data_IF_822412906115
#
_entry.id   IF_822412906115
#
_cell.length_a   1.000
_cell.length_b   1.000
_cell.length_c   1.000
_cell.angle_alpha   90.00
_cell.angle_beta   90.00
_cell.angle_gamma   90.00
#
_symmetry.space_group_name_H-M   'P 1'
#
loop_
_entity.id
_entity.type
_entity.pdbx_description
1 polymer ?
#
# COMPACT_ATOMS: atom_id res chain seq x y z
N UNK A 1 -21.67 -55.13 -30.14
CA UNK A 1 -21.25 -54.61 -29.47
C UNK A 1 -21.40 -52.99 -29.74
N UNK A 2 -22.57 -52.33 -29.63
CA UNK A 2 -22.83 -50.53 -30.24
C UNK A 2 -23.41 -50.50 -29.07
N UNK A 3 -22.38 -49.06 -27.90
CA UNK A 3 -23.01 -48.76 -26.47
C UNK A 3 -23.22 -47.62 -27.47
N UNK A 4 -24.87 -47.41 -27.01
CA UNK A 4 -25.67 -46.17 -27.16
C UNK A 4 -25.00 -44.70 -25.99
N UNK A 5 -24.24 -43.92 -26.73
CA UNK A 5 -23.90 -43.01 -25.58
C UNK A 5 -25.20 -41.97 -25.67
N UNK A 6 -26.09 -42.04 -24.68
CA UNK A 6 -27.29 -41.02 -24.08
C UNK A 6 -26.90 -39.72 -23.77
N UNK A 7 -26.54 -38.57 -24.81
CA UNK A 7 -26.85 -36.97 -24.23
C UNK A 7 -28.05 -36.95 -23.65
N UNK A 8 -28.22 -37.01 -22.30
CA UNK A 8 -29.54 -36.43 -21.15
C UNK A 8 -29.56 -34.85 -21.59
N UNK A 9 -29.94 -34.42 -22.02
CA UNK A 9 -30.11 -32.95 -22.66
C UNK A 9 -31.01 -32.28 -21.30
N UNK A 10 -30.71 -31.15 -20.50
CA UNK A 10 -31.14 -30.61 -19.49
C UNK A 10 -32.77 -30.30 -19.71
N UNK A 11 -33.70 -30.61 -18.51
CA UNK A 11 -34.62 -30.64 -18.91
C UNK A 11 -35.13 -28.92 -19.05
N UNK A 12 -35.87 -28.24 -19.75
CA UNK A 12 -36.36 -26.85 -19.57
C UNK A 12 -36.65 -26.16 -18.31
N UNK A 13 -36.98 -27.01 -17.46
CA UNK A 13 -37.60 -26.34 -16.18
C UNK A 13 -35.96 -25.83 -15.46
N UNK A 14 -35.00 -26.73 -15.35
CA UNK A 14 -34.03 -26.90 -15.13
C UNK A 14 -32.96 -25.69 -15.25
N UNK A 15 -32.93 -25.30 -16.80
CA UNK A 15 -32.21 -24.24 -17.04
C UNK A 15 -32.68 -22.84 -17.41
N UNK A 16 -34.00 -22.88 -17.13
CA UNK A 16 -35.16 -21.91 -16.55
C UNK A 16 -35.06 -20.87 -15.18
N UNK A 17 -34.93 -22.58 -14.10
CA UNK A 17 -34.19 -21.82 -12.88
C UNK A 17 -32.77 -21.38 -13.13
N UNK A 18 -31.91 -21.78 -13.44
CA UNK A 18 -30.19 -21.27 -13.26
C UNK A 18 -30.60 -19.80 -14.08
N UNK A 19 -31.13 -19.48 -15.45
CA UNK A 19 -31.38 -18.55 -16.00
C UNK A 19 -32.09 -17.43 -14.84
N UNK A 20 -32.81 -17.68 -14.02
CA UNK A 20 -33.68 -16.64 -13.19
C UNK A 20 -32.63 -16.83 -11.92
N UNK A 21 -31.61 -17.61 -11.82
CA UNK A 21 -30.86 -17.28 -10.07
C UNK A 21 -29.57 -16.46 -11.03
N UNK A 22 -29.19 -16.91 -12.13
CA UNK A 22 -28.10 -15.75 -12.38
C UNK A 22 -28.59 -14.50 -12.62
N UNK A 23 -29.97 -14.17 -13.05
CA UNK A 23 -30.51 -12.95 -13.06
C UNK A 23 -30.28 -12.42 -12.18
N UNK A 24 -31.17 -12.74 -10.98
CA UNK A 24 -31.56 -12.58 -9.77
C UNK A 24 -30.03 -12.27 -8.81
N UNK A 25 -28.90 -12.84 -9.46
CA UNK A 25 -27.75 -12.66 -9.14
C UNK A 25 -26.96 -11.18 -9.34
N UNK A 26 -26.77 -11.55 -10.79
CA UNK A 26 -26.35 -10.38 -11.86
C UNK A 26 -27.48 -9.09 -10.72
N UNK A 27 -28.47 -9.29 -10.65
CA UNK A 27 -29.75 -7.57 -10.51
C UNK A 27 -28.99 -7.22 -8.81
N UNK A 28 -28.95 -8.34 -8.12
CA UNK A 28 -28.15 -8.18 -7.01
C UNK A 28 -26.97 -7.43 -6.90
N UNK A 29 -26.23 -7.65 -7.87
CA UNK A 29 -24.38 -7.84 -7.63
C UNK A 29 -24.54 -5.98 -8.24
N UNK A 30 -25.50 -5.90 -9.39
CA UNK A 30 -25.21 -4.48 -9.71
C UNK A 30 -25.58 -3.25 -9.06
N UNK A 31 -26.71 -3.45 -8.05
CA UNK A 31 -27.42 -2.91 -7.12
C UNK A 31 -26.33 -2.50 -6.18
N UNK A 32 -25.59 -3.68 -5.50
CA UNK A 32 -24.49 -3.68 -4.56
C UNK A 32 -23.61 -2.38 -4.72
N UNK A 33 -22.98 -2.40 -6.14
CA UNK A 33 -21.97 -1.78 -7.04
C UNK A 33 -22.76 0.09 -6.81
N UNK A 34 -23.61 0.01 -7.45
CA UNK A 34 -24.47 1.25 -7.61
C UNK A 34 -24.49 2.40 -6.38
N UNK A 35 -25.06 1.25 -5.08
CA UNK A 35 -25.23 1.62 -4.19
C UNK A 35 -23.73 2.15 -2.99
N UNK A 36 -22.50 0.76 -3.61
CA UNK A 36 -21.56 1.74 -3.12
C UNK A 36 -20.73 2.72 -3.77
N UNK A 37 -21.00 3.27 -5.03
CA UNK A 37 -20.61 4.55 -5.73
C UNK A 37 -21.56 5.43 -5.33
N UNK A 38 -22.95 5.18 -4.82
CA UNK A 38 -22.97 6.58 -4.81
C UNK A 38 -22.72 6.95 -3.14
N UNK A 39 -22.88 5.77 -2.07
CA UNK A 39 -22.08 6.18 -0.73
C UNK A 39 -20.44 6.78 -1.33
N UNK A 40 -19.85 6.51 -2.13
CA UNK A 40 -18.36 6.99 -2.25
C UNK A 40 -18.54 8.12 -2.19
N UNK A 41 -20.10 8.62 -3.42
CA UNK A 41 -20.28 10.17 -3.77
C UNK A 41 -20.42 11.16 -2.28
N UNK A 42 -21.08 10.50 -1.81
CA UNK A 42 -22.01 10.68 -0.44
C UNK A 42 -20.88 11.34 0.51
N UNK A 43 -19.92 10.44 0.62
CA UNK A 43 -18.68 10.67 1.39
C UNK A 43 -17.58 11.25 1.42
N UNK A 44 -17.59 11.74 0.11
CA UNK A 44 -16.82 12.76 -0.51
C UNK A 44 -17.22 14.08 -0.48
N UNK A 45 -18.26 14.25 -0.79
CA UNK A 45 -19.50 15.76 -0.42
C UNK A 45 -19.18 15.56 1.48
N UNK A 46 -19.73 14.72 1.82
CA UNK A 46 -19.84 14.93 3.82
C UNK A 46 -18.67 15.27 3.95
N UNK A 47 -17.00 14.93 3.71
CA UNK A 47 -15.96 14.82 3.73
C UNK A 47 -16.01 16.59 3.27
N UNK A 48 -15.94 17.33 2.64
CA UNK A 48 -15.66 18.47 1.40
C UNK A 48 -16.57 19.41 2.69
N UNK A 49 -17.86 18.86 2.73
CA UNK A 49 -18.39 20.15 4.00
C UNK A 49 -18.18 19.92 5.41
N UNK A 50 -17.74 18.41 6.01
CA UNK A 50 -17.27 18.54 6.98
C UNK A 50 -15.76 19.36 7.44
N UNK A 51 -14.87 19.37 6.32
CA UNK A 51 -13.48 20.31 6.44
C UNK A 51 -14.03 21.81 6.23
N UNK A 52 -14.76 21.86 5.37
CA UNK A 52 -14.89 23.52 5.65
C UNK A 52 -15.98 23.81 6.80
N UNK A 53 -16.13 23.04 7.73
CA UNK A 53 -16.64 23.50 9.10
C UNK A 53 -16.00 23.51 9.85
N UNK A 54 -14.42 23.66 10.00
CA UNK A 54 -13.51 23.01 10.68
C UNK A 54 -13.15 24.29 11.29
N UNK A 55 -13.32 25.12 12.50
CA UNK A 55 -12.76 26.46 12.80
C UNK A 55 -11.15 25.78 13.71
N UNK A 56 -10.04 26.11 13.12
CA UNK A 56 -8.71 25.53 13.57
C UNK A 56 -8.79 26.71 15.08
N UNK A 57 -9.07 28.15 14.68
CA UNK A 57 -8.84 29.09 15.83
C UNK A 57 -8.83 28.74 17.28
N UNK A 58 -9.73 27.98 17.67
CA UNK A 58 -9.85 27.57 18.95
C UNK A 58 -9.70 25.95 19.24
N UNK A 59 -8.16 25.58 18.50
CA UNK A 59 -7.77 24.40 19.06
C UNK A 59 -7.26 24.21 20.37
N UNK A 60 -8.01 23.36 20.96
CA UNK A 60 -6.84 22.97 22.17
C UNK A 60 -6.00 21.97 22.28
N UNK A 61 -5.53 21.07 23.37
CA UNK A 61 -4.85 20.42 23.64
C UNK A 61 -4.37 19.10 23.40
N UNK A 62 -6.14 18.55 22.30
CA UNK A 62 -6.57 17.27 22.40
C UNK A 62 -6.26 17.02 20.48
N UNK A 63 -5.85 18.75 19.92
CA UNK A 63 -5.74 19.00 18.15
C UNK A 63 -7.46 18.75 18.16
N UNK A 64 -7.18 18.23 16.61
CA UNK A 64 -8.05 18.32 15.67
C UNK A 64 -9.66 17.80 15.35
N UNK A 65 -9.52 16.22 16.85
CA UNK A 65 -10.20 15.21 16.98
C UNK A 65 -11.89 16.16 17.74
N UNK A 66 -11.45 17.20 18.24
CA UNK A 66 -12.87 17.90 18.93
C UNK A 66 -13.34 18.50 17.80
N UNK A 67 -12.47 19.01 16.85
CA UNK A 67 -13.12 19.63 16.31
C UNK A 67 -13.82 19.36 14.90
N UNK A 68 -14.15 17.74 14.77
CA UNK A 68 -14.28 17.12 13.61
C UNK A 68 -15.68 17.15 13.49
N UNK A 69 -16.60 17.88 12.98
CA UNK A 69 -18.31 17.83 12.81
C UNK A 69 -18.97 16.27 12.45
N UNK A 70 -19.64 16.20 13.24
CA UNK A 70 -19.76 14.50 12.42
C UNK A 70 -20.38 14.29 11.82
N UNK A 71 -20.34 15.60 10.67
CA UNK A 71 -20.81 15.19 8.83
C UNK A 71 -19.57 14.16 8.43
N UNK A 72 -17.88 15.16 9.48
CA UNK A 72 -17.32 14.58 8.81
C UNK A 72 -16.65 13.30 9.26
N UNK A 73 -17.24 13.04 10.34
CA UNK A 73 -17.13 11.55 10.96
C UNK A 73 -18.23 10.27 10.17
N UNK A 74 -19.16 11.03 9.52
CA UNK A 74 -20.48 10.24 8.64
C UNK A 74 -19.68 9.97 7.42
N UNK A 75 -19.03 10.67 6.64
CA UNK A 75 -17.91 10.48 5.53
C UNK A 75 -17.30 9.55 5.87
N UNK A 76 -16.48 9.14 6.73
CA UNK A 76 -15.35 8.01 7.19
C UNK A 76 -16.33 6.71 7.32
N UNK A 77 -17.61 7.10 7.95
CA UNK A 77 -18.16 5.48 8.16
C UNK A 77 -18.98 5.44 6.67
N UNK A 78 -19.61 6.25 5.76
CA UNK A 78 -19.84 5.94 4.39
C UNK A 78 -19.28 5.23 3.66
N UNK A 79 -17.55 6.02 3.66
CA UNK A 79 -16.35 5.47 2.62
C UNK A 79 -16.24 3.63 3.17
N UNK A 80 -16.49 3.56 4.39
CA UNK A 80 -15.25 2.28 4.96
C UNK A 80 -16.92 1.08 4.59
N UNK A 81 -18.25 1.53 4.67
CA UNK A 81 -19.45 1.12 3.93
C UNK A 81 -19.27 1.01 2.84
N UNK A 82 -18.96 1.85 1.94
CA UNK A 82 -19.10 1.48 0.76
C UNK A 82 -17.67 0.26 -0.04
N UNK A 83 -16.54 0.92 1.06
CA UNK A 83 -15.52 -0.26 0.20
C UNK A 83 -15.62 -1.25 0.50
N UNK A 84 -16.18 -1.86 2.44
CA UNK A 84 -16.65 -3.18 2.38
C UNK A 84 -17.63 -3.76 1.52
N UNK A 85 -18.78 -2.95 1.24
CA UNK A 85 -19.81 -3.69 -0.15
C UNK A 85 -19.11 -3.94 -1.49
N UNK A 86 -18.27 -3.61 -1.87
CA UNK A 86 -18.06 -3.30 -3.38
C UNK A 86 -16.48 -4.77 -3.62
N UNK A 87 -16.01 -4.51 -2.00
CA UNK A 87 -15.10 -5.84 -1.84
C UNK A 87 -15.99 -7.04 -1.55
N UNK A 88 -16.67 -6.84 -1.01
CA UNK A 88 -18.46 -8.14 -1.19
C UNK A 88 -18.38 -8.44 -2.32
N UNK A 89 -18.32 -7.17 -3.29
CA UNK A 89 -19.11 -8.02 -4.75
C UNK A 89 -18.56 -8.89 -5.44
N UNK A 90 -19.18 -10.00 -6.56
CA UNK A 90 -18.56 -11.11 -7.37
C UNK A 90 -17.46 -10.44 -7.90
N UNK A 91 -17.31 -9.16 -9.20
CA UNK A 91 -16.44 -8.64 -9.68
C UNK A 91 -16.23 -7.16 -9.25
N UNK A 92 -15.25 -7.37 -8.68
CA UNK A 92 -15.12 -6.01 -7.80
C UNK A 92 -13.72 -4.67 -8.76
N UNK A 93 -14.20 -4.22 -9.10
CA UNK A 93 -13.25 -2.97 -10.09
C UNK A 93 -12.18 -2.42 -9.28
N UNK A 94 -10.95 -2.75 -9.71
CA UNK A 94 -9.87 -2.29 -9.52
C UNK A 94 -9.98 -0.96 -9.33
N UNK A 95 -10.26 -0.26 -10.39
CA UNK A 95 -10.20 1.34 -10.63
C UNK A 95 -11.36 1.94 -9.00
N UNK A 96 -12.58 0.85 -9.09
CA UNK A 96 -13.05 1.32 -7.87
C UNK A 96 -12.58 1.54 -6.26
N UNK A 97 -11.85 0.19 -6.58
CA UNK A 97 -11.17 0.16 -5.17
C UNK A 97 -10.09 1.20 -5.11
N UNK A 98 -9.56 1.61 -6.01
CA UNK A 98 -8.11 2.87 -5.65
C UNK A 98 -9.11 3.91 -6.03
N UNK A 99 -9.90 4.55 -6.12
CA UNK A 99 -10.74 5.80 -5.66
C UNK A 99 -11.42 5.42 -4.05
N UNK A 100 -11.74 4.24 -3.66
CA UNK A 100 -12.03 4.25 -2.52
C UNK A 100 -10.09 4.03 -1.80
N UNK A 101 -9.87 3.58 -1.81
CA UNK A 101 -8.26 3.75 -0.99
C UNK A 101 -7.73 5.35 -1.51
N UNK A 102 -8.01 6.13 -2.64
CA UNK A 102 -7.20 7.46 -2.83
C UNK A 102 -8.20 8.30 -1.81
N UNK A 103 -9.65 7.97 -1.70
CA UNK A 103 -10.48 8.90 -0.88
C UNK A 103 -10.60 8.75 0.13
N UNK A 104 -10.07 7.77 1.08
CA UNK A 104 -9.51 7.46 2.18
C UNK A 104 -8.10 8.01 2.40
N UNK A 105 -7.24 8.26 2.14
CA UNK A 105 -5.88 9.08 1.88
C UNK A 105 -6.27 10.52 1.76
N UNK A 106 -6.97 11.21 0.86
CA UNK A 106 -7.39 12.50 0.77
C UNK A 106 -8.44 12.71 2.31
N UNK A 107 -8.85 11.60 2.35
CA UNK A 107 -9.74 12.29 3.87
C UNK A 107 -8.85 12.07 5.05
N UNK A 108 -7.92 11.57 4.94
CA UNK A 108 -6.72 10.76 6.45
C UNK A 108 -5.92 11.92 6.42
N UNK A 109 -5.35 12.43 5.08
CA UNK A 109 -3.51 12.97 5.31
C UNK A 109 -4.17 14.43 4.23
N UNK A 110 -5.39 14.50 3.42
CA UNK A 110 -5.74 15.87 2.94
C UNK A 110 -5.96 16.83 3.67
N UNK A 111 -6.85 16.76 4.75
CA UNK A 111 -7.87 17.33 5.62
C UNK A 111 -6.74 18.20 6.47
N UNK A 112 -5.65 17.45 7.12
CA UNK A 112 -4.65 18.68 7.78
C UNK A 112 -4.13 19.92 7.66
N UNK A 113 -3.43 19.13 5.55
CA UNK A 113 -2.86 20.77 4.85
C UNK A 113 -4.00 21.55 4.21
N UNK A 114 -5.47 21.60 4.32
CA UNK A 114 -6.59 21.67 3.73
C UNK A 114 -6.98 22.63 5.09
N UNK A 115 -6.64 22.45 6.41
CA UNK A 115 -7.63 23.16 7.56
C UNK A 115 -6.23 24.08 8.07
N UNK A 116 -4.81 23.21 8.24
CA UNK A 116 -4.00 24.56 8.94
C UNK A 116 -2.91 25.14 8.26
N UNK A 117 -2.89 26.05 8.44
CA UNK A 117 -2.11 27.32 7.80
C UNK A 117 -0.71 26.75 7.73
N UNK A 118 -0.07 26.00 8.64
CA UNK A 118 1.44 25.31 8.22
C UNK A 118 1.47 23.67 8.63
N UNK A 119 2.64 23.08 8.22
CA UNK A 119 2.96 21.92 8.79
C UNK A 119 2.69 21.74 10.18
N UNK A 120 1.55 20.94 10.37
CA UNK A 120 1.74 20.60 11.94
C UNK A 120 2.88 20.00 12.74
N UNK A 121 3.75 19.20 12.07
CA UNK A 121 4.79 18.48 13.23
C UNK A 121 5.86 19.67 13.11
N UNK A 122 6.50 19.88 14.31
CA UNK A 122 7.46 20.47 14.79
C UNK A 122 8.74 19.83 14.41
N UNK A 123 9.13 18.85 14.60
CA UNK A 123 10.35 17.96 13.71
C UNK A 123 10.23 18.33 12.78
N UNK A 124 9.34 18.20 11.51
CA UNK A 124 10.01 18.54 10.33
C UNK A 124 10.58 19.71 9.55
N UNK A 125 10.48 20.93 10.77
CA UNK A 125 11.24 22.08 10.91
C UNK A 125 12.55 21.50 10.70
N UNK A 126 13.01 20.62 11.59
CA UNK A 126 14.72 20.64 11.46
C UNK A 126 15.15 19.49 10.39
N UNK A 127 14.43 19.03 9.66
CA UNK A 127 14.29 18.42 8.47
C UNK A 127 14.71 19.86 6.96
N UNK A 128 13.40 20.67 7.26
CA UNK A 128 13.57 21.48 6.49
C UNK A 128 14.68 22.74 6.10
N UNK A 129 15.41 23.00 8.13
CA UNK A 129 16.61 23.63 8.40
C UNK A 129 17.58 22.95 7.43
N UNK A 130 17.67 21.29 7.58
CA UNK A 130 19.18 20.73 6.46
C UNK A 130 19.33 21.04 5.20
N UNK A 131 18.20 20.66 4.51
CA UNK A 131 17.58 21.18 2.76
C UNK A 131 17.95 22.63 3.08
N UNK A 132 17.53 23.29 3.69
CA UNK A 132 17.92 25.14 3.50
C UNK A 132 19.69 25.16 3.96
N UNK A 133 20.42 24.48 4.45
CA UNK A 133 21.92 24.43 5.18
C UNK A 133 22.22 24.24 3.69
N UNK A 134 21.99 22.85 3.17
CA UNK A 134 22.46 22.44 1.80
C UNK A 134 22.36 23.18 0.30
N UNK A 135 21.34 23.73 0.35
CA UNK A 135 20.96 25.17 -0.43
C UNK A 135 21.44 25.90 -0.82
N UNK A 136 21.87 26.54 1.02
CA UNK A 136 22.69 27.97 0.79
C UNK A 136 24.14 27.61 0.26
N UNK A 137 25.01 26.61 1.16
CA UNK A 137 26.21 26.40 0.94
C UNK A 137 26.75 25.46 0.26
N UNK A 138 25.95 24.93 -0.60
CA UNK A 138 26.61 24.13 -0.99
C UNK A 138 27.42 22.70 -0.74
N UNK A 139 27.66 22.40 0.41
CA UNK A 139 27.95 21.50 0.88
C UNK A 139 27.48 21.02 2.01
N UNK A 140 28.69 19.93 3.02
CA UNK A 140 27.45 19.23 4.08
C UNK A 140 28.70 19.58 4.98
N UNK A 141 28.32 19.62 6.41
CA UNK A 141 28.86 20.37 7.98
C UNK A 141 28.40 19.28 8.87
N UNK A 142 29.10 18.17 9.26
CA UNK A 142 28.80 17.32 10.01
C UNK A 142 28.77 17.37 11.20
N UNK A 143 29.92 18.76 11.88
CA UNK A 143 29.88 19.20 13.43
C UNK A 143 28.41 19.93 13.88
N UNK A 144 27.73 20.50 12.67
CA UNK A 144 26.54 21.32 12.94
C UNK A 144 25.27 20.88 13.73
N UNK A 145 24.68 19.23 12.55
CA UNK A 145 24.22 17.93 13.26
C UNK A 145 24.34 17.16 12.70
N UNK A 146 23.57 15.69 13.05
CA UNK A 146 24.13 14.33 12.51
C UNK A 146 23.42 13.93 11.63
N UNK A 147 22.24 15.06 10.83
CA UNK A 147 21.67 14.10 9.77
C UNK A 147 22.39 14.53 8.47
N UNK A 148 23.26 15.48 8.84
CA UNK A 148 24.33 16.20 7.57
C UNK A 148 25.50 14.52 6.82
N UNK A 149 25.17 13.97 7.91
CA UNK A 149 25.98 12.57 8.07
C UNK A 149 25.30 11.34 7.31
N UNK A 150 23.80 11.02 7.18
CA UNK A 150 23.09 10.77 6.14
C UNK A 150 22.55 11.81 5.18
N UNK A 151 23.12 12.57 4.51
CA UNK A 151 22.75 13.70 3.40
C UNK A 151 21.47 13.26 2.04
N UNK A 152 21.48 11.92 2.03
CA UNK A 152 21.00 11.15 1.19
C UNK A 152 19.72 11.95 0.88
N UNK A 153 18.60 11.93 1.59
CA UNK A 153 17.68 13.33 1.46
C UNK A 153 16.88 13.78 0.95
N UNK A 154 18.51 15.11 2.47
CA UNK A 154 18.06 16.07 1.95
C UNK A 154 19.18 16.70 1.35
N UNK A 155 19.86 16.55 0.47
CA UNK A 155 20.41 16.39 -0.97
C UNK A 155 19.96 16.31 -2.06
N UNK A 156 19.03 15.34 -1.81
CA UNK A 156 17.82 15.27 -3.12
C UNK A 156 16.51 16.32 -2.88
N UNK A 157 16.13 16.50 -1.65
CA UNK A 157 15.12 17.90 -1.28
C UNK A 157 15.92 18.83 -1.84
N UNK A 158 16.75 19.27 -1.34
CA UNK A 158 17.65 20.71 -2.39
C UNK A 158 17.88 20.99 -3.47
N UNK A 159 18.08 19.67 -4.18
CA UNK A 159 18.21 19.07 -5.68
C UNK A 159 16.35 19.49 -6.24
N UNK A 160 16.18 19.34 -5.79
CA UNK A 160 14.33 19.34 -5.63
C UNK A 160 13.94 20.79 -5.50
N UNK A 161 14.35 21.50 -4.94
CA UNK A 161 13.66 23.17 -4.30
C UNK A 161 14.50 24.00 -5.83
N UNK A 162 15.65 23.24 -5.58
CA UNK A 162 16.58 24.34 -6.45
C UNK A 162 16.16 24.28 -8.05
N UNK A 163 15.54 23.05 -8.56
CA UNK A 163 15.27 22.46 -10.16
C UNK A 163 13.74 22.88 -10.25
N UNK A 164 13.04 23.47 -9.12
CA UNK A 164 11.40 23.31 -8.86
C UNK A 164 11.29 24.68 -9.00
N UNK A 165 12.56 25.52 -8.23
CA UNK A 165 12.49 27.07 -7.97
C UNK A 165 11.42 27.30 -6.78
N UNK A 166 11.47 26.71 -6.09
CA UNK A 166 11.19 26.65 -4.77
C UNK A 166 12.03 27.52 -3.63
N UNK A 167 11.40 28.35 -3.02
CA UNK A 167 12.01 29.35 -2.43
C UNK A 167 11.69 28.88 -0.71
N UNK A 168 10.57 28.00 -0.70
CA UNK A 168 10.26 27.77 1.03
C UNK A 168 9.47 26.39 0.66
N UNK A 169 10.10 25.14 1.13
CA UNK A 169 9.94 24.13 1.09
C UNK A 169 8.75 23.51 2.26
N UNK A 170 8.14 24.89 3.10
CA UNK A 170 6.66 24.62 3.59
C UNK A 170 5.52 24.27 2.96
N UNK A 171 5.57 25.10 1.70
CA UNK A 171 4.98 25.10 0.97
C UNK A 171 4.37 24.01 0.38
N UNK A 172 5.31 22.89 0.09
CA UNK A 172 5.02 21.31 -0.15
C UNK A 172 4.90 20.10 1.02
N UNK A 173 5.62 20.97 2.51
CA UNK A 173 6.08 20.07 3.60
C UNK A 173 4.28 19.38 4.05
N UNK A 174 3.53 20.22 3.99
CA UNK A 174 1.91 20.35 3.99
C UNK A 174 1.62 18.65 3.56
N UNK A 175 1.29 18.69 2.56
CA UNK A 175 0.96 18.20 1.54
C UNK A 175 2.17 16.48 1.34
N UNK A 176 3.10 16.40 2.17
CA UNK A 176 4.55 15.22 2.19
C UNK A 176 3.38 14.10 2.78
N UNK A 177 2.57 14.10 3.59
CA UNK A 177 1.61 12.65 4.33
C UNK A 177 0.62 12.10 3.57
N UNK A 178 0.38 13.10 2.67
CA UNK A 178 -0.85 12.53 1.62
C UNK A 178 -0.18 11.93 0.32
N UNK A 179 1.29 12.31 0.36
CA UNK A 179 2.57 11.77 -0.80
C UNK A 179 3.03 10.95 -0.45
N UNK A 180 3.18 10.24 0.28
CA UNK A 180 3.72 9.52 0.87
C UNK A 180 3.10 8.30 0.88
N UNK A 181 1.45 8.27 1.51
CA UNK A 181 1.12 7.68 2.04
C UNK A 181 0.15 7.12 0.72
N UNK A 182 0.49 8.09 -0.07
CA UNK A 182 0.13 7.06 -1.93
C UNK A 182 0.76 6.64 -2.04
N UNK A 183 2.10 6.73 -1.74
CA UNK A 183 3.02 6.22 -2.75
C UNK A 183 3.64 4.84 -1.67
N UNK A 184 3.22 4.95 -0.25
CA UNK A 184 3.08 3.81 0.42
C UNK A 184 2.64 2.32 -0.02
N UNK A 185 1.17 3.29 -0.13
CA UNK A 185 -0.51 2.58 -1.18
C UNK A 185 0.26 1.38 -2.47
N UNK A 186 0.75 2.12 -3.23
CA UNK A 186 1.52 1.87 -4.43
C UNK A 186 2.05 0.82 -4.20
N UNK A 187 3.52 1.31 -3.35
CA UNK A 187 4.53 -0.12 -3.21
C UNK A 187 3.72 -1.10 -2.59
N UNK A 188 2.93 -1.15 -1.32
CA UNK A 188 2.76 -2.04 -0.48
C UNK A 188 1.27 -2.94 -1.74
N UNK A 189 0.61 -1.88 -2.46
CA UNK A 189 -0.02 -2.71 -3.20
C UNK A 189 0.71 -3.88 -4.21
N UNK A 190 1.78 -3.48 -5.04
CA UNK A 190 2.94 -4.30 -5.12
C UNK A 190 3.45 -5.39 -4.17
N UNK A 191 3.78 -5.06 -3.20
CA UNK A 191 4.50 -6.18 -2.81
C UNK A 191 3.44 -7.46 -2.44
N UNK A 192 2.29 -7.18 -2.24
CA UNK A 192 1.01 -7.87 -1.68
C UNK A 192 0.87 -8.68 -2.81
N UNK A 193 0.76 -8.47 -4.38
CA UNK A 193 1.08 -8.87 -5.50
C UNK A 193 1.99 -10.67 -5.57
N UNK A 194 3.14 -10.27 -4.60
CA UNK A 194 3.71 -11.15 -4.61
C UNK A 194 3.14 -12.55 -4.41
N UNK A 195 3.31 -13.29 -5.45
CA UNK A 195 2.88 -15.07 -5.00
C UNK A 195 3.59 -15.12 -4.36
N UNK A 196 4.45 -15.44 -3.54
CA UNK A 196 5.08 -15.43 -2.01
C UNK A 196 4.04 -15.65 -1.11
N UNK A 197 3.09 -14.57 -1.10
CA UNK A 197 2.16 -14.15 -0.07
C UNK A 197 0.87 -15.03 -0.17
N UNK A 198 0.54 -15.52 -1.34
CA UNK A 198 -0.77 -16.24 -1.44
C UNK A 198 -1.85 -15.86 -1.23
N UNK A 199 -1.94 -14.46 -1.36
CA UNK A 199 -3.06 -13.49 -1.18
C UNK A 199 -4.22 -13.42 -2.32
N UNK A 200 -5.31 -13.52 -2.36
CA UNK A 200 -6.37 -13.26 -3.34
C UNK A 200 -6.28 -11.82 -3.56
N UNK A 201 -7.28 -11.56 -4.87
CA UNK A 201 -6.86 -9.89 -4.92
C UNK A 201 -7.97 -9.51 -4.13
N UNK A 202 -8.92 -9.45 -3.23
CA UNK A 202 -9.65 -8.92 -2.38
C UNK A 202 -8.88 -8.96 -1.34
N UNK A 203 -8.24 -9.71 -0.65
CA UNK A 203 -7.24 -9.38 0.61
C UNK A 203 -6.00 -8.74 -0.10
N UNK A 204 -5.65 -8.44 -0.80
CA UNK A 204 -4.37 -7.49 -1.26
C UNK A 204 -5.23 -6.22 -1.27
N UNK A 205 -6.07 -5.73 -1.96
CA UNK A 205 -6.93 -4.56 -1.38
C UNK A 205 -7.42 -4.25 0.18
N UNK A 206 -7.62 -5.20 0.41
CA UNK A 206 -8.27 -5.29 2.12
C UNK A 206 -6.92 -4.69 2.70
N UNK A 207 -5.73 -5.78 2.58
CA UNK A 207 -4.80 -5.00 3.15
C UNK A 207 -4.19 -3.78 2.71
N UNK A 208 -4.72 -3.13 1.63
CA UNK A 208 -3.66 -1.75 1.02
C UNK A 208 -5.11 -0.68 1.86
N UNK A 209 -6.62 -1.02 2.25
CA UNK A 209 -6.88 -0.66 3.02
C UNK A 209 -6.84 -0.02 4.07
N UNK A 210 -6.51 -1.40 4.59
CA UNK A 210 -6.34 -1.26 6.12
C UNK A 210 -4.74 -0.96 6.26
N UNK A 211 -4.08 -0.69 5.52
CA UNK A 211 -2.85 -0.15 6.12
C UNK A 211 -3.05 1.27 5.61
N UNK A 212 -3.25 2.04 4.69
CA UNK A 212 -4.19 3.62 4.39
C UNK A 212 -4.73 3.80 5.85
N UNK A 213 -5.36 3.38 6.33
CA UNK A 213 -6.87 3.57 7.62
C UNK A 213 -6.03 3.25 8.74
N UNK A 214 -4.89 2.48 9.19
CA UNK A 214 -4.00 1.97 10.64
C UNK A 214 -2.58 2.52 10.50
N UNK A 215 -2.28 3.40 9.76
CA UNK A 215 -1.39 3.77 9.40
C UNK A 215 -0.62 4.23 10.86
N UNK A 216 0.20 4.11 10.97
CA UNK A 216 0.81 4.84 12.60
C UNK A 216 1.44 6.52 12.64
N UNK A 217 0.49 7.60 13.35
CA UNK A 217 0.41 9.02 13.12
C UNK A 217 2.34 9.24 13.08
N UNK A 218 2.68 10.40 12.09
CA UNK A 218 3.45 11.10 12.13
C UNK A 218 4.77 10.41 11.79
N UNK A 219 4.91 9.72 10.48
CA UNK A 219 5.99 8.77 10.34
C UNK A 219 6.14 9.05 8.64
N UNK A 220 5.76 10.18 8.16
CA UNK A 220 4.97 10.27 6.47
C UNK A 220 5.10 11.70 6.75
N UNK A 221 5.10 12.17 7.22
CA UNK A 221 6.07 13.88 6.93
C UNK A 221 6.90 14.20 6.00
N UNK A 222 7.55 15.12 5.69
CA UNK A 222 8.41 15.70 4.92
C UNK A 222 9.86 15.21 5.58
N UNK A 223 10.44 14.26 5.32
CA UNK A 223 11.58 13.42 6.39
C UNK A 223 12.19 12.50 5.73
N UNK A 224 13.58 12.30 5.72
CA UNK A 224 14.33 10.44 5.55
C UNK A 224 13.80 9.52 6.19
N UNK A 225 13.21 9.77 7.08
CA UNK A 225 12.21 8.27 7.39
C UNK A 225 11.19 7.87 6.31
N UNK A 226 10.10 9.14 6.13
CA UNK A 226 9.19 9.09 5.09
C UNK A 226 9.87 8.19 3.99
N UNK A 227 10.75 8.47 3.32
CA UNK A 227 11.31 8.49 2.31
C UNK A 227 12.02 6.88 2.63
N UNK A 228 12.80 6.74 3.35
CA UNK A 228 13.47 5.67 3.88
C UNK A 228 12.68 4.24 3.74
N UNK A 229 11.12 4.31 4.25
CA UNK A 229 10.12 3.52 4.76
C UNK A 229 9.70 2.73 2.74
N UNK A 230 9.60 4.11 1.50
CA UNK A 230 9.73 3.46 0.84
C UNK A 230 10.17 2.91 0.04
N UNK A 231 11.68 3.12 0.47
CA UNK A 231 12.68 2.27 0.23
C UNK A 231 12.80 1.02 0.55
N UNK A 232 12.86 0.73 1.74
CA UNK A 232 12.50 -0.23 2.27
C UNK A 232 11.21 -1.28 1.90
N UNK A 233 10.40 -1.02 1.84
CA UNK A 233 8.90 -1.66 1.12
C UNK A 233 9.52 -2.21 -0.31
N UNK A 234 10.33 -0.93 -1.11
CA UNK A 234 11.19 -1.17 -2.34
C UNK A 234 12.10 -2.75 -2.18
N UNK A 235 12.55 -2.77 -1.18
CA UNK A 235 13.68 -3.71 -1.42
C UNK A 235 12.88 -5.51 -0.88
N UNK A 236 12.09 -5.01 0.18
CA UNK A 236 10.98 -6.56 0.24
C UNK A 236 10.09 -6.24 -1.11
N UNK A 237 9.68 -5.45 -1.93
CA UNK A 237 9.28 -5.64 -3.00
C UNK A 237 10.05 -6.50 -4.23
N UNK A 238 11.00 -6.37 -4.48
CA UNK A 238 12.02 -6.41 -5.15
C UNK A 238 12.93 -8.10 -4.46
N UNK A 239 12.59 -8.62 -3.80
CA UNK A 239 13.14 -9.86 -2.64
C UNK A 239 11.91 -10.77 -3.13
N UNK A 240 10.61 -10.33 -2.82
CA UNK A 240 9.47 -11.37 -2.85
C UNK A 240 9.05 -11.49 -4.31
N UNK A 241 9.28 -10.98 -5.07
CA UNK A 241 8.75 -11.11 -6.84
C UNK A 241 9.95 -11.83 -7.54
N UNK A 242 11.56 -11.73 -7.10
CA UNK A 242 12.57 -12.30 -7.88
C UNK A 242 13.52 -13.03 -7.07
N UNK A 243 13.42 -12.83 -5.59
CA UNK A 243 14.17 -13.90 -5.30
C UNK A 243 13.19 -15.01 -4.27
N UNK A 244 12.67 -15.12 -4.62
CA UNK A 244 11.72 -16.00 -3.56
C UNK A 244 11.94 -17.60 -3.82
N UNK A 245 12.07 -18.18 -3.00
CA UNK A 245 12.46 -19.82 -3.03
C UNK A 245 11.06 -20.36 -3.03
N UNK A 246 10.60 -21.26 -4.23
CA UNK A 246 9.71 -22.06 -4.41
C UNK A 246 9.10 -22.55 -3.66
N UNK A 247 9.79 -23.25 -2.29
CA UNK A 247 9.04 -23.61 -0.88
C UNK A 247 7.91 -22.93 -0.43
N UNK A 248 8.08 -21.24 -0.22
CA UNK A 248 7.76 -20.37 0.25
C UNK A 248 6.20 -20.55 0.17
N UNK A 249 5.73 -20.04 -1.50
CA UNK A 249 4.59 -20.64 -2.08
C UNK A 249 4.05 -21.58 -1.73
N UNK A 250 4.08 -22.41 -1.86
CA UNK A 250 3.81 -23.99 -1.76
C UNK A 250 3.59 -23.81 0.05
N UNK A 251 4.07 -23.95 1.00
CA UNK A 251 3.97 -23.46 2.44
C UNK A 251 2.59 -23.01 3.07
N UNK A 252 2.51 -21.49 2.23
CA UNK A 252 1.13 -20.94 2.49
C UNK A 252 -0.12 -21.48 2.07
N UNK A 253 0.23 -21.81 0.27
CA UNK A 253 -1.03 -22.68 0.47
C UNK A 253 -1.44 -23.64 0.91
N UNK A 254 -0.31 -24.75 1.42
CA UNK A 254 -1.14 -25.88 2.07
C UNK A 254 -1.39 -25.17 3.83
N UNK A 255 -1.03 -24.35 4.25
CA UNK A 255 -1.76 -23.56 5.42
C UNK A 255 -3.31 -23.32 5.25
N UNK A 256 -3.07 -22.49 3.95
CA UNK A 256 -4.49 -22.07 3.58
C UNK A 256 -5.34 -23.07 3.22
N UNK A 257 -5.08 -24.47 2.58
CA UNK A 257 -6.13 -25.37 2.61
C UNK A 257 -6.98 -25.96 3.26
N UNK A 258 -5.96 -26.14 4.92
CA UNK A 258 -6.36 -26.49 5.96
C UNK A 258 -7.73 -25.78 6.68
N UNK A 259 -7.42 -24.62 6.39
CA UNK A 259 -8.38 -23.54 7.20
C UNK A 259 -9.42 -23.26 6.07
N UNK A 260 -8.84 -23.24 4.80
CA UNK A 260 -10.76 -22.91 3.77
C UNK A 260 -11.00 -24.71 3.91
N UNK A 261 -10.41 -25.64 4.06
CA UNK A 261 -11.60 -26.83 4.36
C UNK A 261 -12.51 -26.87 5.42
N UNK A 262 -12.69 -25.75 6.24
CA UNK A 262 -13.52 -25.64 7.53
C UNK A 262 -14.54 -24.94 6.66
N UNK A 263 -14.86 -24.59 5.91
CA UNK A 263 -16.08 -23.38 5.61
C UNK A 263 -17.08 -24.48 4.84
N UNK A 264 -18.25 -24.04 5.64
CA UNK A 264 -20.12 -24.76 5.55
C UNK A 264 -20.28 -24.67 4.05
N UNK A 265 -19.53 -24.06 2.96
CA UNK A 265 -20.38 -23.56 1.85
C UNK A 265 -19.97 -24.86 0.71
N UNK A 266 -19.02 -25.99 1.52
CA UNK A 266 -18.17 -26.94 -0.24
C UNK A 266 -19.42 -28.04 -0.44
N UNK A 267 -20.83 -27.88 -0.10
CA UNK A 267 -22.37 -28.60 0.14
C UNK A 267 -23.37 -28.29 -0.98
N UNK A 268 -22.98 -26.65 -1.81
CA UNK A 268 -23.90 -25.98 -2.32
C UNK A 268 -23.48 -25.26 -3.72
N UNK A 269 -22.29 -25.73 -4.20
CA UNK A 269 -21.80 -24.89 -5.68
C UNK A 269 -20.86 -26.42 -6.32
N UNK A 270 -22.15 -26.24 -7.35
CA UNK A 270 -21.57 -27.57 -8.54
C UNK A 270 -21.90 -26.96 -9.58
N UNK A 271 -22.56 -25.36 -9.70
CA UNK A 271 -22.77 -24.77 -10.52
C UNK A 271 -22.63 -23.58 -10.83
N UNK A 272 -21.73 -22.91 -11.67
CA UNK A 272 -21.20 -21.65 -12.03
C UNK A 272 -19.97 -21.25 -11.40
N UNK A 273 -18.66 -21.96 -12.42
CA UNK A 273 -17.08 -21.78 -11.85
C UNK A 273 -16.86 -20.66 -12.45
N UNK A 274 -17.09 -19.34 -12.01
CA UNK A 274 -16.30 -18.10 -11.68
C UNK A 274 -15.34 -18.22 -10.53
N UNK A 275 -14.32 -19.30 -9.95
CA UNK A 275 -13.75 -19.61 -8.89
C UNK A 275 -13.26 -17.56 -9.08
N UNK A 276 -12.79 -17.64 -8.06
CA UNK A 276 -12.09 -16.24 -7.86
C UNK A 276 -10.27 -16.82 -8.22
N UNK A 277 -9.94 -16.32 -9.82
CA UNK A 277 -8.96 -17.22 -10.11
C UNK A 277 -7.56 -16.45 -9.77
N UNK A 278 -7.21 -17.61 -9.19
CA UNK A 278 -5.74 -16.92 -8.71
C UNK A 278 -4.76 -17.05 -9.99
N UNK A 279 -4.23 -15.77 -10.46
CA UNK A 279 -3.51 -15.30 -11.36
C UNK A 279 -2.97 -16.41 -12.09
N UNK A 280 -3.25 -16.86 -13.94
CA UNK A 280 -3.55 -17.65 -14.39
C UNK A 280 -2.19 -18.53 -14.37
N UNK A 281 -1.62 -19.53 -13.96
CA UNK A 281 -0.20 -20.09 -13.97
C UNK A 281 0.30 -20.41 -15.61
N UNK A 282 0.56 -19.24 -16.16
CA UNK A 282 1.15 -19.50 -16.82
C UNK A 282 2.64 -19.96 -16.24
N UNK A 283 4.07 -20.02 -17.00
CA UNK A 283 5.30 -19.98 -16.70
C UNK A 283 5.20 -18.33 -16.17
N UNK A 284 5.92 -17.42 -15.29
CA UNK A 284 6.35 -15.81 -15.36
C UNK A 284 7.18 -16.03 -16.34
N UNK A 285 7.35 -15.41 -18.06
CA UNK A 285 8.04 -14.86 -18.11
C UNK A 285 8.89 -14.01 -18.09
N UNK A 286 9.45 -14.20 -16.74
CA UNK A 286 10.50 -12.58 -16.39
C UNK A 286 11.23 -12.27 -17.11
N UNK A 287 10.48 -11.36 -17.68
CA UNK A 287 11.49 -10.27 -18.81
C UNK A 287 12.68 -9.64 -18.05
N UNK A 288 12.66 -10.26 -16.51
CA UNK A 288 13.66 -9.83 -16.14
C UNK A 288 14.64 -10.77 -15.30
N UNK A 289 16.38 -10.70 -15.77
CA UNK A 289 16.55 -11.31 -15.00
C UNK A 289 17.17 -11.71 -13.22
N UNK A 290 16.95 -12.67 -12.45
CA UNK A 290 17.65 -12.86 -11.28
C UNK A 290 18.70 -11.59 -10.99
N UNK A 291 19.63 -11.73 -11.86
CA UNK A 291 20.71 -10.67 -11.68
C UNK A 291 20.27 -9.11 -11.87
N UNK A 292 19.79 -8.98 -12.58
CA UNK A 292 19.11 -7.12 -12.67
C UNK A 292 18.23 -7.29 -11.47
N UNK A 293 17.10 -8.15 -10.61
CA UNK A 293 16.43 -7.86 -9.11
C UNK A 293 17.31 -7.39 -8.13
N UNK A 294 18.71 -8.54 -8.22
CA UNK A 294 19.39 -8.45 -7.40
C UNK A 294 19.80 -6.73 -7.11
N UNK A 295 20.67 -6.82 -8.41
CA UNK A 295 20.98 -5.22 -8.35
C UNK A 295 20.32 -4.21 -8.19
N UNK A 296 19.18 -3.95 -8.56
CA UNK A 296 18.26 -3.40 -8.45
C UNK A 296 17.34 -2.91 -6.83
N UNK A 297 17.91 -3.85 -6.24
CA UNK A 297 17.84 -4.45 -4.98
C UNK A 297 18.83 -3.90 -4.09
N UNK A 298 19.84 -4.23 -4.23
CA UNK A 298 21.02 -3.95 -3.65
C UNK A 298 21.04 -2.30 -4.20
N UNK A 299 21.05 -1.71 -5.44
CA UNK A 299 20.99 -0.40 -5.85
C UNK A 299 20.00 0.63 -4.55
N UNK A 300 18.82 0.13 -4.50
CA UNK A 300 17.85 0.71 -3.98
C UNK A 300 18.05 0.91 -2.30
N UNK A 301 18.75 -0.45 -1.78
CA UNK A 301 19.57 -0.59 -0.08
C UNK A 301 20.62 0.40 -0.12
N UNK A 302 21.47 0.68 -1.43
CA UNK A 302 22.49 1.68 -1.17
C UNK A 302 22.25 3.05 -1.32
N UNK A 303 21.07 3.06 -1.52
CA UNK A 303 20.20 4.40 -1.42
C UNK A 303 19.56 5.15 -0.09
N UNK A 304 18.86 3.60 0.31
CA UNK A 304 18.91 3.16 1.58
C UNK A 304 19.71 3.90 2.76
N UNK A 305 20.88 3.45 2.53
CA UNK A 305 22.06 3.38 3.37
C UNK A 305 22.27 5.24 3.76
N UNK A 306 22.37 5.43 2.68
CA UNK A 306 22.69 7.30 2.80
C UNK A 306 21.92 8.28 2.82
N UNK A 307 20.20 7.67 3.48
CA UNK A 307 19.00 8.31 3.24
C UNK A 307 18.83 8.44 5.01
N UNK A 308 19.01 6.84 5.41
CA UNK A 308 18.80 6.64 6.55
C UNK A 308 19.42 5.96 7.81
N UNK A 309 19.36 6.14 9.07
CA UNK A 309 20.38 6.13 9.76
C UNK A 309 20.87 4.63 10.17
N UNK A 310 19.01 4.42 10.79
CA UNK A 310 18.45 3.17 10.85
C UNK A 310 18.10 1.79 10.76
N UNK A 311 17.11 2.56 9.12
CA UNK A 311 16.14 1.56 8.34
C UNK A 311 17.41 0.78 7.81
N UNK A 312 18.55 1.20 7.13
CA UNK A 312 19.33 0.11 6.15
C UNK A 312 19.46 -1.43 7.59
N UNK A 313 20.01 -1.04 8.49
CA UNK A 313 20.13 -2.42 9.71
C UNK A 313 19.10 -3.02 9.85
N UNK A 314 17.52 -1.98 9.77
CA UNK A 314 16.21 -2.93 10.36
C UNK A 314 16.30 -3.87 9.07
N UNK A 315 16.07 -3.34 7.80
CA UNK A 315 15.87 -3.92 6.98
C UNK A 315 16.92 -5.13 6.75
N UNK A 316 17.83 -5.37 6.52
CA UNK A 316 18.83 -6.02 6.03
C UNK A 316 18.79 -7.52 7.47
N UNK A 317 18.51 -7.41 8.49
CA UNK A 317 17.95 -7.96 9.94
C UNK A 317 16.36 -8.50 9.22
N UNK A 318 15.66 -8.18 8.45
CA UNK A 318 14.22 -8.96 8.04
C UNK A 318 14.36 -9.55 7.23
N UNK A 319 15.31 -9.24 6.01
CA UNK A 319 16.01 -9.96 5.32
C UNK A 319 16.78 -10.87 5.47
N UNK A 320 17.37 -11.09 6.57
CA UNK A 320 17.95 -12.04 7.16
C UNK A 320 17.21 -13.07 7.73
N UNK A 321 16.44 -12.47 8.45
CA UNK A 321 15.22 -13.53 8.94
C UNK A 321 14.59 -14.14 7.79
N UNK A 322 13.78 -13.32 6.31
CA UNK A 322 13.66 -13.82 5.90
C UNK A 322 14.59 -15.24 5.12
N UNK A 323 15.81 -14.65 4.39
CA UNK A 323 16.74 -15.83 4.08
C UNK A 323 16.75 -17.11 5.19
N UNK A 324 16.75 -16.98 6.19
CA UNK A 324 16.96 -17.85 7.58
C UNK A 324 15.85 -19.09 6.90
N UNK A 325 14.59 -18.41 7.30
CA UNK A 325 13.59 -19.32 6.56
C UNK A 325 13.24 -19.98 5.44
N UNK A 326 14.29 -19.67 4.85
CA UNK A 326 14.72 -20.85 3.57
C UNK A 326 13.41 -19.76 2.60
N UNK A 327 12.96 -18.53 2.73
CA UNK A 327 11.92 -17.67 2.00
C UNK A 327 12.65 -17.17 0.30
N UNK A 328 13.71 -16.87 0.80
CA UNK A 328 15.02 -16.17 -0.15
C UNK A 328 15.21 -17.18 -0.80
N UNK A 329 15.86 -17.28 -2.08
CA UNK A 329 17.27 -18.34 -2.82
C UNK A 329 18.70 -18.37 -2.62
N UNK A 330 18.81 -16.93 -1.81
CA UNK A 330 20.22 -16.14 -1.63
C UNK A 330 20.34 -15.75 -0.54
N UNK A 331 20.87 -16.51 0.46
CA UNK A 331 21.26 -16.20 2.11
C UNK A 331 22.13 -15.11 2.49
N UNK A 332 23.03 -15.48 1.04
CA UNK A 332 24.42 -14.27 1.50
C UNK A 332 23.53 -12.14 0.94
N UNK A 333 22.27 -12.04 0.57
CA UNK A 333 21.66 -10.52 0.18
C UNK A 333 21.79 -10.20 1.64
N UNK A 334 21.56 -10.88 2.72
CA UNK A 334 21.84 -10.25 4.49
C UNK A 334 22.87 -9.72 4.48
N UNK A 335 24.21 -10.40 4.62
CA UNK A 335 25.37 -10.27 4.59
C UNK A 335 26.13 -9.56 3.66
N UNK A 336 25.78 -9.15 2.44
CA UNK A 336 25.54 -8.24 1.41
C UNK A 336 25.70 -6.85 1.87
N UNK A 337 23.77 -6.99 2.55
CA UNK A 337 23.46 -5.53 3.01
C UNK A 337 24.28 -5.05 4.21
N UNK A 338 24.33 -5.51 5.07
CA UNK A 338 25.12 -5.66 6.39
C UNK A 338 26.15 -4.38 5.67
N UNK A 339 26.95 -5.59 5.06
CA UNK A 339 28.66 -5.07 4.73
C UNK A 339 28.35 -3.37 3.80
N UNK A 340 27.62 -3.24 2.96
CA UNK A 340 27.36 -1.84 2.42
C UNK A 340 26.88 -1.13 3.88
N UNK A 341 26.04 -1.17 4.30
CA UNK A 341 25.56 -0.31 5.81
C UNK A 341 26.62 -0.21 6.86
N UNK A 342 27.71 -1.26 7.08
CA UNK A 342 28.64 -0.91 8.12
C UNK A 342 29.88 -0.07 7.12
N UNK A 343 29.81 -0.55 5.58
CA UNK A 343 31.15 0.46 5.14
C UNK A 343 30.91 1.75 4.98
N UNK A 344 29.82 1.90 5.34
CA UNK A 344 29.37 3.38 4.87
C UNK A 344 29.80 4.21 6.20
N UNK A 345 30.11 3.76 7.73
CA UNK A 345 30.47 3.85 8.09
C UNK A 345 31.88 4.21 8.40
N UNK A 346 32.84 3.38 7.65
CA UNK A 346 34.08 3.37 7.60
C UNK A 346 34.49 4.69 7.01
#
# INVERSE_FOLDING_TARGET
MITSLGFVLPSTSAANRQSKAELSYRIHSDLLITVSDALLAISVIFWAMGVNGIDVSIIGGFGLVPLLPVVYLLAIVFLVISAAMLLSAPEPSTKRLAFHVAALLLMLYGTAPLVYAEPRYAWLYKQIGVVQYIKLHGNLNSSIDIYQNWPGYFGLAAWFDRVAGINNPLTYAAWAQLFFETLFCLVIKYVVRAKALALTWREQWLTVFIFAGANWIAQDYLSPQAFGFVLSMGVFALALHGLESTHSYQLFQKIRSRFSNHSPSALMTETGSHRDSAPRSGPPISIVSDAEVLIGLLLVYSVLVVVHELSPYIVAIQIAVLAFMRRLRRWWIAPAMMAIAIGYLV
#
